data_IF_853411136035
#
_entry.id   IF_853411136035
#
_cell.length_a   1.000
_cell.length_b   1.000
_cell.length_c   1.000
_cell.angle_alpha   90.00
_cell.angle_beta   90.00
_cell.angle_gamma   90.00
#
_symmetry.space_group_name_H-M   'P 1'
#
loop_
_entity.id
_entity.type
_entity.pdbx_description
1 polymer ?
#
# COMPACT_ATOMS: atom_id res chain seq x y z
N UNK A 1 152.92 34.97 -39.54
CA UNK A 1 152.34 33.66 -38.92
C UNK A 1 151.44 33.52 -37.47
N UNK A 2 152.74 34.03 -36.88
CA UNK A 2 152.06 33.75 -35.38
C UNK A 2 150.95 34.89 -34.90
N UNK A 3 151.06 36.14 -35.39
CA UNK A 3 150.39 36.82 -35.19
C UNK A 3 148.55 36.35 -35.32
N UNK A 4 148.29 35.58 -36.61
CA UNK A 4 146.98 35.12 -36.68
C UNK A 4 146.45 33.84 -36.27
N UNK A 5 147.34 33.36 -35.23
CA UNK A 5 147.53 31.89 -34.74
C UNK A 5 146.67 32.52 -32.90
N UNK A 6 147.95 33.27 -32.20
CA UNK A 6 147.07 34.29 -31.05
C UNK A 6 145.23 34.68 -31.33
N UNK A 7 145.66 35.23 -32.72
CA UNK A 7 144.13 35.87 -32.93
C UNK A 7 143.45 34.69 -32.78
N UNK A 8 143.30 33.56 -33.67
CA UNK A 8 142.69 32.40 -33.79
C UNK A 8 142.50 32.26 -32.41
N UNK A 9 143.39 31.75 -31.72
CA UNK A 9 143.17 31.31 -30.14
C UNK A 9 142.67 32.06 -29.22
N UNK A 10 142.51 33.46 -29.71
CA UNK A 10 141.63 34.48 -28.86
C UNK A 10 140.16 34.07 -29.29
N UNK A 11 139.79 34.15 -30.59
CA UNK A 11 138.78 34.04 -30.85
C UNK A 11 137.82 32.33 -30.59
N UNK A 12 138.93 31.25 -30.59
CA UNK A 12 138.19 30.26 -29.94
C UNK A 12 138.04 29.84 -28.53
N UNK A 13 138.90 30.61 -27.56
CA UNK A 13 138.68 31.31 -26.35
C UNK A 13 137.36 31.37 -25.96
N UNK A 14 137.12 32.90 -26.30
CA UNK A 14 135.76 33.27 -26.18
C UNK A 14 134.28 32.72 -27.03
N UNK A 15 134.48 32.38 -27.96
CA UNK A 15 133.59 31.06 -28.32
C UNK A 15 133.24 29.91 -27.37
N UNK A 16 134.28 29.41 -26.97
CA UNK A 16 134.00 28.56 -25.47
C UNK A 16 133.64 28.98 -24.65
N UNK A 17 134.10 30.07 -24.36
CA UNK A 17 133.07 30.87 -22.92
C UNK A 17 131.36 31.17 -23.26
N UNK A 18 131.71 32.10 -24.60
CA UNK A 18 130.15 32.18 -24.37
C UNK A 18 129.19 30.91 -24.88
N UNK A 19 130.06 29.82 -25.49
CA UNK A 19 129.29 28.66 -25.03
C UNK A 19 128.98 28.04 -24.16
N UNK A 20 129.47 27.93 -22.84
CA UNK A 20 129.54 28.08 -21.63
C UNK A 20 128.94 28.43 -21.34
N UNK A 21 128.59 30.00 -20.93
CA UNK A 21 127.15 31.04 -20.13
C UNK A 21 126.56 30.31 -21.38
N UNK A 22 125.98 30.23 -22.78
CA UNK A 22 124.90 30.08 -23.69
C UNK A 22 124.26 28.88 -22.67
N UNK A 23 125.29 28.25 -22.26
CA UNK A 23 124.83 26.45 -22.00
C UNK A 23 124.00 26.56 -20.61
N UNK A 24 124.91 27.11 -19.36
CA UNK A 24 124.54 27.44 -18.20
C UNK A 24 122.84 28.75 -17.97
N UNK A 25 122.34 29.18 -18.49
CA UNK A 25 121.97 30.29 -19.43
C UNK A 25 120.24 29.12 -19.78
N UNK A 26 120.48 28.56 -21.02
CA UNK A 26 119.70 27.34 -21.46
C UNK A 26 119.43 26.19 -20.21
N UNK A 27 120.07 25.91 -19.62
CA UNK A 27 120.07 24.89 -18.50
C UNK A 27 119.01 25.62 -17.62
N UNK A 28 119.47 27.00 -16.71
CA UNK A 28 118.61 27.68 -15.98
C UNK A 28 117.23 28.03 -16.48
N UNK A 29 116.97 28.43 -17.38
CA UNK A 29 115.96 28.52 -18.43
C UNK A 29 115.02 27.11 -18.43
N UNK A 30 115.38 26.10 -18.26
CA UNK A 30 114.90 24.67 -18.79
C UNK A 30 114.45 24.51 -17.64
N UNK A 31 115.05 24.62 -16.33
CA UNK A 31 114.70 24.41 -15.00
C UNK A 31 113.76 24.90 -14.47
N UNK A 32 113.35 26.26 -15.34
CA UNK A 32 112.52 27.35 -14.91
C UNK A 32 111.00 27.12 -15.37
N UNK A 33 111.65 26.68 -16.79
CA UNK A 33 110.43 26.35 -17.80
C UNK A 33 109.50 24.77 -17.21
N UNK A 34 110.32 23.98 -16.92
CA UNK A 34 110.09 23.11 -15.67
C UNK A 34 109.49 23.03 -14.72
N UNK A 35 109.66 24.10 -13.77
CA UNK A 35 109.24 24.13 -12.18
C UNK A 35 107.54 25.27 -13.05
N UNK A 36 107.84 26.09 -13.40
CA UNK A 36 106.74 27.00 -14.04
C UNK A 36 105.13 25.72 -14.86
N UNK A 37 105.84 24.82 -15.22
CA UNK A 37 105.10 23.86 -16.80
C UNK A 37 104.52 23.26 -15.20
N UNK A 38 105.03 22.47 -14.52
CA UNK A 38 105.11 21.23 -13.16
C UNK A 38 103.70 22.40 -12.04
N UNK A 39 104.02 23.97 -12.12
CA UNK A 39 102.85 24.30 -11.64
C UNK A 39 101.64 24.74 -12.06
N UNK A 40 102.01 24.67 -13.24
CA UNK A 40 100.73 24.67 -14.25
C UNK A 40 99.79 23.19 -14.36
N UNK A 41 100.41 21.76 -14.26
CA UNK A 41 100.08 20.84 -14.16
C UNK A 41 99.58 20.52 -12.84
N UNK A 42 100.11 21.14 -11.87
CA UNK A 42 99.36 20.61 -10.66
C UNK A 42 98.41 21.64 -10.01
N UNK A 43 98.25 22.88 -11.36
CA UNK A 43 96.49 23.96 -10.84
C UNK A 43 95.80 23.13 -11.85
N UNK A 44 96.19 22.49 -12.89
CA UNK A 44 95.50 21.86 -13.98
C UNK A 44 94.93 21.14 -13.17
N UNK A 45 95.15 19.93 -12.87
CA UNK A 45 94.90 18.84 -11.42
C UNK A 45 93.94 19.05 -10.43
N UNK A 46 94.55 19.98 -9.86
CA UNK A 46 93.98 20.72 -8.95
C UNK A 46 92.15 21.58 -8.86
N UNK A 47 92.13 22.14 -10.22
CA UNK A 47 90.42 23.15 -10.90
C UNK A 47 90.16 21.32 -11.23
N UNK A 48 90.91 20.48 -12.48
CA UNK A 48 89.56 19.49 -13.06
C UNK A 48 89.51 18.41 -11.52
N UNK A 49 90.12 17.97 -11.01
CA UNK A 49 89.71 17.48 -9.35
C UNK A 49 88.02 18.60 -8.91
N UNK A 50 88.39 19.42 -8.98
CA UNK A 50 87.23 20.48 -8.07
C UNK A 50 86.15 20.87 -8.99
N UNK A 51 85.80 20.88 -10.17
CA UNK A 51 85.19 20.80 -11.39
C UNK A 51 84.60 19.67 -11.44
N UNK A 52 85.45 18.50 -11.09
CA UNK A 52 84.60 17.09 -11.14
C UNK A 52 84.17 16.73 -9.86
N UNK A 53 84.53 17.34 -8.60
CA UNK A 53 83.83 16.91 -7.25
C UNK A 53 82.32 18.08 -7.36
N UNK A 54 82.67 19.11 -8.10
CA UNK A 54 81.30 20.13 -8.28
C UNK A 54 80.53 19.69 -9.57
N UNK A 55 80.52 19.16 -10.27
CA UNK A 55 79.71 18.12 -11.07
C UNK A 55 79.11 16.91 -10.62
N UNK A 56 79.48 16.42 -9.62
CA UNK A 56 78.94 14.94 -8.89
C UNK A 56 77.88 15.69 -8.15
N UNK A 57 78.43 17.17 -6.95
CA UNK A 57 77.40 17.59 -6.20
C UNK A 57 76.44 17.99 -6.91
N UNK A 58 76.46 18.41 -8.19
CA UNK A 58 75.24 19.22 -8.50
C UNK A 58 74.16 17.87 -9.44
N UNK A 59 75.12 16.75 -9.99
CA UNK A 59 74.30 15.67 -9.99
C UNK A 59 73.32 15.12 -8.93
N UNK A 60 73.90 14.72 -7.90
CA UNK A 60 73.52 14.45 -6.91
C UNK A 60 72.20 15.02 -6.10
N UNK A 61 72.44 16.36 -6.26
CA UNK A 61 71.50 17.66 -5.84
C UNK A 61 70.19 17.19 -6.95
N UNK A 62 70.56 17.76 -8.23
CA UNK A 62 69.60 17.56 -9.00
C UNK A 62 68.48 15.97 -9.20
N UNK A 63 69.36 14.72 -9.00
CA UNK A 63 68.84 13.61 -8.38
C UNK A 63 67.86 13.67 -7.30
N UNK A 64 68.37 14.33 -6.17
CA UNK A 64 67.44 14.58 -5.29
C UNK A 64 66.50 15.41 -5.03
N UNK A 65 66.22 16.24 -5.97
CA UNK A 65 65.38 17.24 -6.32
C UNK A 65 64.08 16.27 -7.28
N UNK A 66 64.89 15.74 -8.27
CA UNK A 66 63.97 14.83 -9.45
C UNK A 66 63.23 13.93 -8.62
N UNK A 67 63.86 12.98 -7.66
CA UNK A 67 62.92 12.32 -6.98
C UNK A 67 62.30 12.95 -6.18
N UNK A 68 62.21 13.73 -5.61
CA UNK A 68 61.24 14.78 -4.64
C UNK A 68 60.21 15.00 -5.04
N UNK A 69 60.50 15.51 -6.70
CA UNK A 69 59.23 15.97 -7.51
C UNK A 69 58.77 14.61 -7.74
N UNK A 70 58.93 13.39 -7.99
CA UNK A 70 58.52 12.36 -8.67
C UNK A 70 57.43 11.67 -7.27
N UNK A 71 58.13 12.19 -6.07
CA UNK A 71 57.03 11.46 -5.00
C UNK A 71 55.82 12.35 -4.49
N UNK A 72 56.30 13.91 -5.10
CA UNK A 72 55.21 14.44 -4.86
C UNK A 72 54.07 14.29 -5.75
N UNK A 73 54.51 14.13 -7.47
CA UNK A 73 53.36 14.05 -8.30
C UNK A 73 52.73 13.21 -7.81
N UNK A 74 53.57 11.49 -7.42
CA UNK A 74 52.68 10.12 -6.86
C UNK A 74 51.68 10.83 -5.83
N UNK A 75 52.23 11.87 -4.50
CA UNK A 75 51.08 11.98 -3.73
C UNK A 75 50.09 12.30 -4.38
N UNK A 76 50.25 14.00 -5.16
CA UNK A 76 49.31 14.27 -5.71
C UNK A 76 48.20 13.70 -6.42
N UNK A 77 48.72 12.43 -7.44
CA UNK A 77 47.81 11.72 -7.80
C UNK A 77 46.82 10.58 -7.03
N UNK A 78 47.75 9.89 -5.61
CA UNK A 78 46.60 9.54 -5.19
C UNK A 78 45.59 10.03 -4.51
N UNK A 79 46.53 11.33 -3.98
CA UNK A 79 45.03 12.40 -3.06
C UNK A 79 44.21 12.93 -4.24
N UNK A 80 44.33 12.82 -5.79
CA UNK A 80 43.66 12.99 -6.59
C UNK A 80 42.53 12.15 -7.08
N UNK A 81 42.56 11.12 -6.63
CA UNK A 81 42.05 9.49 -7.12
C UNK A 81 41.29 9.59 -6.02
N UNK A 82 41.85 9.48 -4.28
CA UNK A 82 41.21 9.52 -3.13
C UNK A 82 40.14 10.74 -3.18
N UNK A 83 39.89 11.60 -3.62
CA UNK A 83 39.26 12.87 -3.57
C UNK A 83 38.41 12.81 -4.78
N UNK A 84 38.32 11.74 -5.45
CA UNK A 84 37.36 11.20 -6.59
C UNK A 84 36.44 10.19 -6.62
N UNK A 85 36.96 9.62 -5.30
CA UNK A 85 36.03 8.37 -4.59
C UNK A 85 35.28 9.04 -3.60
N UNK A 86 35.99 10.08 -2.45
CA UNK A 86 34.91 10.86 -1.94
C UNK A 86 34.20 11.07 -2.37
N UNK A 87 34.23 12.34 -3.16
CA UNK A 87 33.18 12.89 -4.05
C UNK A 87 32.10 11.79 -4.42
N UNK A 88 32.34 10.50 -5.22
CA UNK A 88 31.80 9.78 -5.39
C UNK A 88 30.64 9.09 -4.42
N UNK A 89 31.68 8.92 -2.89
CA UNK A 89 30.45 8.71 -1.85
C UNK A 89 29.84 9.12 -1.56
N UNK A 90 29.84 10.12 -1.39
CA UNK A 90 28.96 11.80 -0.89
C UNK A 90 28.15 11.77 -2.16
N UNK A 91 28.09 11.76 -2.83
CA UNK A 91 26.81 11.93 -3.99
C UNK A 91 26.14 10.81 -3.77
N UNK A 92 26.31 9.46 -3.55
CA UNK A 92 25.71 8.00 -3.66
C UNK A 92 24.96 8.32 -2.16
N UNK A 93 25.86 8.98 -1.51
CA UNK A 93 24.76 9.04 0.25
C UNK A 93 23.91 10.41 0.15
N UNK A 94 24.17 11.08 -0.74
CA UNK A 94 22.98 12.50 -0.51
C UNK A 94 22.09 12.07 -1.55
N UNK A 95 21.93 10.97 -2.75
CA UNK A 95 20.70 10.20 -3.02
C UNK A 95 19.95 9.39 -2.39
N UNK A 96 20.89 8.51 -1.41
CA UNK A 96 20.42 7.88 -0.32
C UNK A 96 19.51 8.46 0.38
N UNK A 97 20.13 9.47 1.13
CA UNK A 97 19.35 10.63 2.42
C UNK A 97 18.33 11.26 1.11
N UNK A 98 17.92 11.69 0.04
CA UNK A 98 17.02 12.23 -0.64
C UNK A 98 15.96 10.56 -0.47
N UNK A 99 16.32 9.95 -0.91
CA UNK A 99 15.13 9.05 -0.91
C UNK A 99 14.36 8.69 0.44
N UNK A 100 15.10 8.48 1.24
CA UNK A 100 14.91 8.31 2.78
C UNK A 100 13.97 9.81 3.39
N UNK A 101 14.45 10.66 2.58
CA UNK A 101 13.02 11.83 3.03
C UNK A 101 11.94 11.78 2.19
N UNK A 102 12.11 11.23 1.00
CA UNK A 102 10.77 10.80 0.51
C UNK A 102 9.89 10.16 0.86
N UNK A 103 10.71 8.70 0.99
CA UNK A 103 10.13 7.37 1.98
C UNK A 103 9.61 8.02 3.63
N UNK A 104 9.61 8.76 3.99
CA UNK A 104 9.62 9.50 5.29
C UNK A 104 8.67 9.83 4.96
N UNK A 105 8.51 10.70 4.49
CA UNK A 105 7.06 11.88 3.93
C UNK A 105 5.92 10.76 3.09
N UNK A 106 6.03 10.06 2.38
CA UNK A 106 5.28 8.96 2.42
C UNK A 106 4.38 8.19 3.50
N UNK A 107 5.61 7.43 4.17
CA UNK A 107 4.95 6.66 5.56
C UNK A 107 4.12 7.97 6.32
N UNK A 108 4.96 9.15 6.49
CA UNK A 108 3.68 10.32 7.18
C UNK A 108 2.30 10.43 6.86
N UNK A 109 2.31 10.36 5.78
CA UNK A 109 1.22 10.09 4.99
C UNK A 109 0.22 9.01 5.14
N UNK A 110 0.56 8.01 4.90
CA UNK A 110 -0.29 6.35 5.81
C UNK A 110 -0.25 6.67 6.73
N UNK A 111 0.22 7.39 7.58
CA UNK A 111 0.10 7.09 8.89
C UNK A 111 -1.19 8.02 9.30
N UNK A 112 -1.30 9.41 9.08
CA UNK A 112 -1.92 10.59 8.89
C UNK A 112 -3.37 10.15 8.32
N UNK A 113 -3.87 8.90 7.04
CA UNK A 113 -5.14 8.12 6.64
C UNK A 113 -5.00 7.25 7.48
N UNK A 114 -4.19 6.31 7.82
CA UNK A 114 -4.81 5.41 9.32
C UNK A 114 -5.53 6.29 10.46
N UNK A 115 -4.76 7.00 10.90
CA UNK A 115 -5.40 7.79 11.83
C UNK A 115 -6.88 8.44 11.71
N UNK A 116 -6.83 8.82 10.36
CA UNK A 116 -8.35 9.37 10.22
C UNK A 116 -9.17 8.28 9.96
N UNK A 117 -9.05 7.36 9.42
CA UNK A 117 -9.64 5.78 9.55
C UNK A 117 -10.03 5.22 10.94
N UNK A 118 -9.09 5.62 11.55
CA UNK A 118 -9.75 4.89 13.58
C UNK A 118 -10.29 6.32 13.50
N UNK A 119 -10.04 7.69 13.41
CA UNK A 119 -11.19 8.07 14.60
C UNK A 119 -12.15 8.24 13.22
N UNK A 120 -12.60 8.07 12.22
CA UNK A 120 -13.77 7.67 11.94
C UNK A 120 -14.74 6.52 12.05
N UNK A 121 -13.79 5.41 12.15
CA UNK A 121 -14.33 4.24 12.86
C UNK A 121 -14.55 4.61 14.68
N UNK A 122 -13.65 4.81 14.84
CA UNK A 122 -14.39 5.23 16.38
C UNK A 122 -15.56 6.11 16.88
N UNK A 123 -15.69 6.67 16.20
CA UNK A 123 -17.00 7.85 15.88
C UNK A 123 -18.59 6.74 15.29
N UNK A 124 -18.25 6.10 14.36
CA UNK A 124 -19.21 5.11 13.83
C UNK A 124 -19.43 4.11 15.31
N UNK A 125 -18.65 3.80 15.99
CA UNK A 125 -18.85 2.49 16.90
C UNK A 125 -19.69 3.76 18.14
N UNK A 126 -19.67 4.78 18.20
CA UNK A 126 -20.08 5.66 19.48
C UNK A 126 -21.57 5.72 19.02
N UNK A 127 -21.86 6.00 17.76
CA UNK A 127 -23.15 6.17 17.02
C UNK A 127 -23.80 4.66 17.28
N UNK A 128 -23.26 3.43 16.83
CA UNK A 128 -23.94 2.38 16.63
C UNK A 128 -24.31 2.15 18.01
N UNK A 129 -23.32 2.56 19.03
CA UNK A 129 -23.47 1.84 20.27
C UNK A 129 -24.69 2.64 21.14
N UNK A 130 -24.70 4.32 20.67
CA UNK A 130 -25.69 5.33 21.03
C UNK A 130 -27.55 4.79 20.72
N UNK A 131 -27.30 3.98 19.70
CA UNK A 131 -28.39 3.62 18.59
C UNK A 131 -28.92 2.28 19.05
N UNK A 132 -27.85 1.29 19.52
CA UNK A 132 -28.26 0.30 20.31
C UNK A 132 -28.82 0.92 21.95
N UNK A 133 -27.95 1.86 22.62
CA UNK A 133 -28.94 2.06 23.69
C UNK A 133 -30.39 1.91 23.52
N UNK A 134 -30.44 3.22 22.80
CA UNK A 134 -31.65 3.61 22.05
C UNK A 134 -33.10 2.74 21.85
N UNK A 135 -32.35 1.74 21.04
CA UNK A 135 -33.20 0.89 20.94
C UNK A 135 -33.44 -0.55 22.03
N UNK A 136 -32.40 -0.52 23.03
CA UNK A 136 -32.58 -1.14 23.76
C UNK A 136 -34.15 -1.27 25.10
N UNK A 137 -34.06 0.51 25.16
CA UNK A 137 -34.34 1.09 26.40
C UNK A 137 -36.30 1.24 25.23
N UNK A 138 -36.11 1.09 24.29
CA UNK A 138 -37.65 0.96 23.34
C UNK A 138 -38.22 -0.30 23.51
N UNK A 139 -37.33 -1.08 23.66
CA UNK A 139 -37.53 -2.89 24.18
C UNK A 139 -38.05 -2.77 24.92
N UNK A 140 -37.48 -2.15 26.20
CA UNK A 140 -38.09 -2.37 27.56
C UNK A 140 -39.41 -1.97 27.35
N UNK A 141 -39.27 -0.90 27.01
CA UNK A 141 -40.88 0.39 26.71
C UNK A 141 -41.83 -0.74 26.42
N UNK A 142 -41.42 -1.32 25.14
CA UNK A 142 -42.44 -2.22 24.52
C UNK A 142 -42.89 -3.38 25.51
N UNK A 143 -42.20 -3.71 25.81
CA UNK A 143 -42.10 -5.02 26.85
C UNK A 143 -43.26 -4.66 28.16
N UNK A 144 -42.85 -3.28 28.51
CA UNK A 144 -43.38 -3.26 30.02
C UNK A 144 -45.10 -2.94 29.01
N UNK A 145 -45.48 -2.25 28.49
CA UNK A 145 -46.72 -1.94 27.67
C UNK A 145 -47.29 -3.77 27.44
N UNK A 146 -46.66 -4.45 26.63
CA UNK A 146 -47.24 -5.73 26.48
C UNK A 146 -47.49 -6.14 28.04
N UNK A 147 -46.73 -6.51 29.09
CA UNK A 147 -47.10 -6.58 30.30
C UNK A 147 -48.29 -6.44 30.74
N UNK A 148 -48.66 -5.20 30.35
CA UNK A 148 -49.79 -3.98 31.12
C UNK A 148 -50.96 -4.70 30.31
N UNK A 149 -51.13 -5.22 28.97
CA UNK A 149 -51.94 -5.41 28.12
C UNK A 149 -51.87 -7.02 28.44
N UNK A 150 -51.29 -7.65 28.36
CA UNK A 150 -52.23 -9.10 29.39
C UNK A 150 -52.22 -8.70 30.25
N UNK A 151 -52.05 -8.00 31.30
CA UNK A 151 -52.88 -7.63 32.63
C UNK A 151 -54.27 -7.67 32.62
N UNK A 152 -54.45 -6.59 31.38
CA UNK A 152 -55.70 -6.24 31.32
C UNK A 152 -56.41 -7.54 30.69
N UNK A 153 -55.97 -8.19 29.28
CA UNK A 153 -56.42 -9.58 29.01
C UNK A 153 -56.65 -10.33 29.37
N UNK A 154 -55.97 -10.60 30.99
CA UNK A 154 -56.59 -11.59 32.40
C UNK A 154 -57.72 -10.97 33.06
N UNK A 155 -57.78 -9.28 33.27
CA UNK A 155 -58.73 -8.82 33.74
C UNK A 155 -60.19 -9.20 32.83
N UNK A 156 -59.84 -9.19 31.50
CA UNK A 156 -61.05 -9.03 30.92
C UNK A 156 -61.88 -10.55 30.56
N UNK A 157 -60.86 -11.82 30.70
CA UNK A 157 -60.76 -13.07 30.55
C UNK A 157 -61.72 -13.13 31.51
N UNK A 158 -61.51 -13.31 33.05
CA UNK A 158 -61.70 -13.37 34.24
C UNK A 158 -63.45 -12.64 34.17
N UNK A 159 -63.64 -11.51 33.77
CA UNK A 159 -64.98 -10.48 33.67
C UNK A 159 -65.93 -11.29 32.96
N UNK A 160 -65.37 -11.84 31.42
CA UNK A 160 -65.90 -12.77 30.75
C UNK A 160 -66.61 -14.04 31.46
N UNK A 161 -65.34 -14.87 31.55
CA UNK A 161 -65.96 -15.96 32.62
C UNK A 161 -67.00 -15.71 33.83
N UNK A 162 -67.22 -14.52 34.49
CA UNK A 162 -68.62 -14.51 35.42
C UNK A 162 -69.49 -13.92 34.40
N UNK A 163 -69.32 -13.50 33.39
CA UNK A 163 -70.33 -12.72 32.80
C UNK A 163 -70.84 -13.96 32.38
N UNK A 164 -70.41 -15.21 31.33
CA UNK A 164 -70.81 -16.41 31.33
C UNK A 164 -71.13 -17.59 32.15
N UNK A 165 -70.72 -17.36 33.55
CA UNK A 165 -71.36 -17.90 34.61
C UNK A 165 -72.41 -17.79 34.78
N UNK A 166 -73.08 -16.31 34.94
CA UNK A 166 -74.29 -15.44 35.28
C UNK A 166 -75.47 -15.63 33.98
N UNK A 167 -74.78 -16.00 32.97
CA UNK A 167 -75.57 -15.87 31.77
C UNK A 167 -76.18 -17.24 31.35
N UNK A 168 -75.76 -18.44 32.33
CA UNK A 168 -75.89 -20.14 32.40
C UNK A 168 -77.66 -20.09 32.22
N UNK A 169 -78.36 -19.51 30.93
CA UNK A 169 -79.68 -20.19 30.09
C UNK A 169 -78.78 -20.45 28.57
N UNK A 170 -79.13 -21.51 28.21
CA UNK A 170 -78.25 -22.36 27.52
C UNK A 170 -78.25 -21.70 26.02
N UNK A 171 -77.30 -20.88 25.82
CA UNK A 171 -77.24 -20.25 24.05
C UNK A 171 -76.20 -20.92 23.29
N UNK A 172 -76.45 -21.83 22.76
CA UNK A 172 -75.69 -22.40 21.82
C UNK A 172 -74.10 -21.44 20.87
N UNK A 173 -73.04 -22.17 21.14
CA UNK A 173 -72.38 -21.58 20.74
C UNK A 173 -71.80 -21.36 19.08
N UNK A 174 -71.55 -20.41 19.00
CA UNK A 174 -71.42 -20.53 17.08
C UNK A 174 -69.94 -20.76 16.55
N UNK A 175 -69.98 -21.74 16.36
CA UNK A 175 -69.03 -22.84 15.21
C UNK A 175 -67.82 -21.97 14.20
N UNK A 176 -66.56 -21.43 15.12
CA UNK A 176 -65.76 -20.88 14.32
C UNK A 176 -65.40 -22.38 13.12
N UNK A 177 -65.15 -22.20 12.05
CA UNK A 177 -65.18 -23.09 10.61
C UNK A 177 -63.66 -23.18 10.82
N UNK A 178 -63.08 -24.68 10.73
CA UNK A 178 -62.05 -25.42 10.35
C UNK A 178 -61.42 -24.55 8.91
N UNK A 179 -60.34 -23.71 9.02
CA UNK A 179 -59.15 -23.35 8.52
C UNK A 179 -58.92 -25.27 7.03
N UNK A 180 -59.09 -25.14 6.23
CA UNK A 180 -59.01 -26.54 5.36
C UNK A 180 -57.65 -26.45 5.38
N UNK A 181 -56.99 -26.80 6.68
CA UNK A 181 -55.63 -27.93 6.71
C UNK A 181 -56.56 -29.52 5.73
N UNK A 182 -55.71 -29.15 4.58
CA UNK A 182 -55.51 -30.40 3.19
C UNK A 182 -54.20 -31.26 4.21
N UNK A 183 -54.25 -32.24 5.05
CA UNK A 183 -52.73 -32.92 5.21
C UNK A 183 -52.10 -33.00 3.94
N UNK A 184 -50.52 -32.66 3.76
CA UNK A 184 -49.90 -32.78 2.62
C UNK A 184 -50.53 -32.52 1.04
N UNK A 185 -50.81 -30.71 1.29
CA UNK A 185 -51.13 -30.57 -0.05
C UNK A 185 -49.88 -30.39 -1.35
N UNK A 186 -50.80 -31.04 -2.34
CA UNK A 186 -50.02 -30.96 -3.67
C UNK A 186 -49.53 -29.37 -4.34
N UNK A 187 -50.11 -28.74 -3.99
CA UNK A 187 -49.81 -27.25 -4.22
C UNK A 187 -49.08 -26.52 -2.80
N UNK A 188 -48.08 -25.79 -2.65
CA UNK A 188 -48.03 -24.75 -1.63
C UNK A 188 -47.65 -23.29 -2.32
N UNK A 189 -47.52 -22.23 -1.33
CA UNK A 189 -47.46 -20.98 -1.49
C UNK A 189 -45.66 -21.23 -0.73
N UNK A 190 -45.00 -20.88 -0.89
CA UNK A 190 -43.49 -20.75 -0.51
C UNK A 190 -42.96 -19.71 -0.81
N UNK A 191 -41.88 -18.46 0.13
CA UNK A 191 -41.28 -17.56 -0.11
C UNK A 191 -41.78 -16.72 -0.44
N UNK A 192 -42.79 -16.84 0.45
CA UNK A 192 -44.01 -15.17 0.48
C UNK A 192 -43.85 -14.10 1.46
N UNK A 193 -43.25 -12.86 -0.11
CA UNK A 193 -42.93 -11.18 0.30
C UNK A 193 -43.87 -10.82 0.49
N UNK A 194 -44.10 -9.92 1.66
CA UNK A 194 -45.27 -8.96 1.77
C UNK A 194 -44.21 -7.66 1.93
N UNK A 195 -44.27 -6.45 0.85
CA UNK A 195 -43.64 -5.05 1.23
C UNK A 195 -44.38 -4.11 1.82
N UNK A 196 -44.57 -3.47 2.34
CA UNK A 196 -45.76 -2.59 2.57
C UNK A 196 -44.76 -1.03 2.53
N UNK A 197 -45.50 -0.33 1.84
CA UNK A 197 -44.65 1.43 1.86
C UNK A 197 -45.94 2.54 1.67
N UNK A 198 -46.10 3.15 2.68
CA UNK A 198 -47.56 3.98 3.17
C UNK A 198 -48.56 3.36 3.07
N UNK A 199 -49.59 3.54 1.64
CA UNK A 199 -50.74 3.03 1.40
C UNK A 199 -50.99 2.01 0.35
N UNK A 200 -49.57 1.72 -0.24
CA UNK A 200 -48.81 0.61 -1.12
C UNK A 200 -48.13 -0.84 -0.58
N UNK A 201 -49.08 -1.91 -0.98
CA UNK A 201 -48.39 -3.36 -0.74
C UNK A 201 -48.35 -3.93 -1.95
N UNK A 202 -47.24 -4.71 -1.93
CA UNK A 202 -46.29 -5.48 -2.97
C UNK A 202 -45.94 -6.84 -2.64
N UNK A 203 -47.09 -7.66 -3.26
CA UNK A 203 -46.94 -9.49 -2.41
C UNK A 203 -46.91 -10.31 -3.51
N UNK A 204 -45.24 -11.15 -3.08
CA UNK A 204 -45.08 -12.08 -4.62
C UNK A 204 -44.91 -13.05 -3.45
N UNK A 205 -45.08 -14.40 -4.33
CA UNK A 205 -45.04 -15.63 -3.45
C UNK A 205 -44.54 -16.90 -4.70
N UNK A 206 -43.66 -17.65 -4.39
CA UNK A 206 -43.60 -19.14 -5.19
C UNK A 206 -44.56 -20.05 -5.11
N UNK A 207 -45.14 -20.60 -6.20
CA UNK A 207 -46.01 -21.51 -5.88
C UNK A 207 -45.22 -22.57 -6.28
N UNK A 208 -45.72 -23.33 -5.45
CA UNK A 208 -44.55 -24.58 -5.88
C UNK A 208 -45.46 -26.02 -5.80
N UNK A 209 -45.37 -26.81 -6.56
CA UNK A 209 -45.34 -28.65 -6.89
C UNK A 209 -44.78 -29.18 -6.41
N UNK A 210 -45.34 -29.81 -5.25
CA UNK A 210 -45.05 -31.50 -5.12
C UNK A 210 -45.34 -32.10 -5.38
N UNK A 211 -45.79 -32.73 -6.44
CA UNK A 211 -46.03 -33.36 -7.34
C UNK A 211 -44.92 -33.26 -8.81
N UNK A 212 -44.85 -35.21 -9.10
CA UNK A 212 -44.24 -35.25 -10.47
C UNK A 212 -44.69 -34.44 -11.63
N UNK A 213 -46.26 -34.65 -11.47
CA UNK A 213 -47.31 -34.48 -12.74
C UNK A 213 -47.14 -32.89 -12.73
N UNK A 214 -47.82 -32.21 -13.98
CA UNK A 214 -48.00 -30.90 -14.20
C UNK A 214 -49.29 -30.32 -13.61
N UNK A 215 -49.27 -29.30 -12.32
CA UNK A 215 -50.15 -28.88 -11.67
C UNK A 215 -50.84 -27.82 -12.15
N UNK A 216 -52.28 -27.59 -13.12
CA UNK A 216 -53.34 -26.41 -13.53
C UNK A 216 -54.12 -25.76 -12.78
N UNK A 217 -54.89 -24.93 -12.42
CA UNK A 217 -55.44 -24.14 -11.95
C UNK A 217 -55.20 -22.87 -12.02
N UNK A 218 -55.96 -21.96 -10.85
CA UNK A 218 -55.79 -20.97 -10.70
C UNK A 218 -55.66 -20.01 -9.26
N UNK A 219 -55.28 -19.06 -9.26
CA UNK A 219 -54.92 -18.22 -7.64
C UNK A 219 -55.70 -16.61 -7.64
N UNK A 220 -55.76 -15.98 -6.94
CA UNK A 220 -56.32 -15.21 -6.23
C UNK A 220 -55.81 -14.38 -5.43
N UNK A 221 -55.66 -13.56 -5.13
CA UNK A 221 -54.40 -12.21 -4.47
C UNK A 221 -55.85 -11.09 -3.67
N UNK A 222 -56.17 -11.53 -2.80
CA UNK A 222 -57.18 -10.19 -2.36
C UNK A 222 -56.92 -9.67 -0.69
N UNK A 223 -57.33 -8.31 -0.71
CA UNK A 223 -57.44 -7.73 0.08
C UNK A 223 -58.75 -7.89 1.42
N UNK A 224 -58.77 -8.56 2.70
CA UNK A 224 -59.57 -8.80 3.27
C UNK A 224 -59.66 -7.81 4.84
N UNK A 225 -61.02 -8.18 5.32
CA UNK A 225 -60.91 -7.42 6.36
C UNK A 225 -60.98 -8.02 7.74
N UNK A 226 -60.61 -8.06 9.01
CA UNK A 226 -60.82 -8.94 9.81
C UNK A 226 -62.24 -9.47 9.84
N UNK A 227 -63.13 -9.10 9.68
CA UNK A 227 -64.37 -9.24 9.39
C UNK A 227 -65.02 -9.97 8.11
N UNK A 228 -64.30 -9.59 7.14
CA UNK A 228 -64.25 -10.60 5.73
C UNK A 228 -63.73 -11.65 5.86
N UNK A 229 -62.92 -12.00 6.54
CA UNK A 229 -62.05 -13.30 6.62
C UNK A 229 -62.49 -14.84 7.19
N UNK A 230 -63.76 -14.43 7.64
CA UNK A 230 -64.96 -15.36 7.82
C UNK A 230 -65.88 -15.73 6.63
N UNK A 231 -66.14 -14.70 5.37
CA UNK A 231 -66.90 -14.99 4.24
C UNK A 231 -65.77 -15.97 3.60
N UNK A 232 -66.79 -16.90 2.62
CA UNK A 232 -66.24 -17.43 1.46
C UNK A 232 -66.07 -16.26 0.74
N UNK A 233 -64.94 -16.57 -0.34
CA UNK A 233 -64.38 -16.19 -1.37
C UNK A 233 -64.68 -16.69 -2.67
N UNK A 234 -65.79 -17.10 -3.43
CA UNK A 234 -66.22 -17.40 -4.60
C UNK A 234 -65.57 -17.36 -5.58
N UNK A 235 -64.95 -18.50 -6.37
CA UNK A 235 -64.05 -18.39 -7.25
C UNK A 235 -64.65 -17.57 -8.59
N UNK A 236 -64.18 -16.51 -9.45
CA UNK A 236 -63.93 -15.70 -10.12
C UNK A 236 -62.70 -15.43 -11.21
N UNK A 237 -63.33 -15.90 -12.38
CA UNK A 237 -62.53 -15.59 -13.38
C UNK A 237 -61.48 -14.96 -13.81
N UNK A 238 -62.42 -13.68 -13.82
CA UNK A 238 -62.00 -12.25 -13.87
C UNK A 238 -60.59 -11.78 -12.95
N UNK A 239 -60.54 -12.19 -11.75
CA UNK A 239 -59.85 -11.87 -10.62
C UNK A 239 -58.59 -12.68 -9.86
N UNK A 240 -58.63 -13.95 -10.79
CA UNK A 240 -57.58 -14.47 -10.68
C UNK A 240 -56.70 -14.85 -11.67
N UNK A 241 -55.53 -15.52 -11.36
CA UNK A 241 -54.57 -15.60 -12.25
C UNK A 241 -54.64 -16.81 -12.67
N UNK A 242 -53.92 -17.51 -13.95
CA UNK A 242 -54.20 -18.84 -14.38
C UNK A 242 -52.91 -19.42 -14.06
N UNK A 243 -52.58 -20.50 -13.50
CA UNK A 243 -51.35 -21.27 -13.64
C UNK A 243 -50.88 -22.78 -14.12
N UNK A 244 -49.76 -22.98 -14.16
CA UNK A 244 -49.47 -24.51 -15.36
C UNK A 244 -47.75 -24.81 -14.55
N UNK A 245 -47.94 -25.24 -13.75
CA UNK A 245 -46.97 -26.04 -13.35
C UNK A 245 -46.12 -26.74 -12.90
N UNK A 246 -44.85 -27.03 -13.39
CA UNK A 246 -44.35 -28.12 -13.07
C UNK A 246 -43.45 -28.63 -11.73
N UNK A 247 -42.46 -27.54 -11.74
CA UNK A 247 -42.04 -27.17 -9.98
C UNK A 247 -42.62 -26.11 -9.70
N UNK A 248 -42.40 -25.06 -10.17
CA UNK A 248 -42.97 -23.22 -9.27
C UNK A 248 -43.10 -22.57 -10.28
N UNK A 249 -43.94 -21.68 -9.77
CA UNK A 249 -44.06 -20.44 -10.51
C UNK A 249 -44.06 -18.79 -9.68
N UNK A 250 -43.79 -17.70 -10.21
CA UNK A 250 -43.60 -16.91 -9.51
C UNK A 250 -44.57 -16.15 -9.47
N UNK A 251 -45.57 -15.57 -8.90
CA UNK A 251 -47.11 -14.82 -8.83
C UNK A 251 -46.79 -13.42 -7.57
N UNK A 252 -47.29 -12.16 -8.64
CA UNK A 252 -47.02 -11.14 -7.41
C UNK A 252 -48.06 -10.59 -8.31
N UNK A 253 -48.34 -9.32 -7.13
CA UNK A 253 -49.51 -8.45 -7.55
C UNK A 253 -49.05 -7.34 -6.37
N UNK A 254 -50.00 -5.98 -6.74
CA UNK A 254 -49.58 -4.76 -6.72
C UNK A 254 -51.22 -4.46 -5.97
N UNK A 255 -51.12 -3.75 -4.80
CA UNK A 255 -51.99 -3.23 -4.33
C UNK A 255 -52.56 -2.09 -4.08
N UNK A 256 -53.31 -0.59 -4.16
CA UNK A 256 -52.93 0.91 -4.07
C UNK A 256 -54.21 1.04 -2.73
N UNK A 257 -53.85 1.79 -2.34
CA UNK A 257 -54.87 2.85 -1.29
C UNK A 257 -55.53 1.48 -0.45
N UNK A 258 -54.51 0.72 0.75
CA UNK A 258 -54.47 -0.04 1.27
C UNK A 258 -54.74 0.71 2.66
N UNK A 259 -55.84 -0.15 3.55
CA UNK A 259 -56.46 0.38 4.83
C UNK A 259 -55.56 0.11 6.02
N UNK A 260 -55.37 0.42 6.86
CA UNK A 260 -54.68 -0.14 8.24
C UNK A 260 -55.64 -1.37 8.57
N UNK A 261 -55.63 -2.60 9.09
CA UNK A 261 -55.40 -3.56 9.75
C UNK A 261 -56.37 -4.22 8.83
N UNK A 262 -55.73 -4.55 7.28
CA UNK A 262 -56.11 -4.90 5.97
C UNK A 262 -54.93 -6.67 5.70
N UNK A 263 -55.35 -7.77 5.84
CA UNK A 263 -55.15 -8.90 5.11
C UNK A 263 -55.20 -8.83 4.35
N UNK A 264 -53.63 -9.92 3.88
CA UNK A 264 -53.79 -10.37 1.89
C UNK A 264 -54.18 -11.81 2.45
N UNK A 265 -55.28 -12.52 1.48
CA UNK A 265 -55.69 -13.64 1.56
C UNK A 265 -55.14 -13.54 0.07
N UNK A 266 -54.54 -15.52 0.36
CA UNK A 266 -53.98 -16.09 -1.07
C UNK A 266 -55.20 -17.10 -0.98
N UNK A 267 -55.68 -17.26 -2.35
CA UNK A 267 -56.71 -18.53 -2.46
C UNK A 267 -56.43 -19.27 -3.93
N UNK A 268 -56.11 -20.76 -3.76
CA UNK A 268 -55.58 -21.53 -4.71
C UNK A 268 -56.56 -22.49 -5.42
N UNK A 269 -57.30 -22.38 -6.40
CA UNK A 269 -58.33 -23.63 -6.47
C UNK A 269 -57.51 -24.54 -8.15
N UNK A 270 -57.55 -25.55 -7.66
CA UNK A 270 -57.56 -26.56 -8.76
C UNK A 270 -58.01 -26.79 -10.37
N UNK A 271 -57.94 -27.50 -11.17
CA UNK A 271 -58.18 -27.53 -12.52
C UNK A 271 -59.56 -27.72 -12.69
N UNK A 272 -60.78 -28.06 -11.71
CA UNK A 272 -61.81 -28.35 -11.10
C UNK A 272 -62.53 -27.63 -10.68
N UNK A 273 -61.34 -26.15 -10.50
CA UNK A 273 -61.77 -24.77 -9.78
C UNK A 273 -62.61 -25.01 -8.35
N UNK A 274 -61.98 -26.29 -7.18
CA UNK A 274 -61.96 -26.54 -6.56
C UNK A 274 -60.92 -25.91 -5.50
N UNK A 275 -61.35 -25.25 -4.37
CA UNK A 275 -60.60 -24.70 -3.49
C UNK A 275 -59.58 -25.86 -2.88
N UNK A 276 -58.15 -25.13 -2.72
CA UNK A 276 -57.32 -26.24 -2.16
C UNK A 276 -56.14 -25.62 -1.47
N UNK A 277 -56.16 -24.65 -1.35
CA UNK A 277 -55.68 -23.50 -0.66
C UNK A 277 -56.26 -22.32 -0.30
N UNK A 278 -56.07 -21.90 0.82
CA UNK A 278 -57.29 -20.41 1.82
C UNK A 278 -56.32 -20.28 2.99
N UNK A 279 -54.78 -19.42 2.63
CA UNK A 279 -54.23 -18.35 4.02
C UNK A 279 -54.58 -16.51 3.79
N UNK A 280 -54.76 -16.40 4.86
CA UNK A 280 -54.44 -14.97 4.82
C UNK A 280 -53.43 -14.38 5.98
N UNK A 281 -52.64 -13.51 5.10
CA UNK A 281 -51.37 -13.25 6.21
C UNK A 281 -51.58 -11.61 6.43
N UNK A 282 -50.97 -11.43 7.97
CA UNK A 282 -51.33 -9.90 8.50
C UNK A 282 -50.40 -8.94 7.17
N UNK A 283 -50.29 -7.58 7.03
CA UNK A 283 -49.71 -6.60 6.66
C UNK A 283 -49.19 -6.23 7.59
N UNK A 284 -47.42 -6.36 7.79
CA UNK A 284 -46.89 -5.79 8.29
C UNK A 284 -46.34 -3.99 8.15
N UNK A 285 -46.55 -3.36 8.61
CA UNK A 285 -46.40 -1.79 8.17
C UNK A 285 -44.97 -1.34 8.89
#
# INVERSE_FOLDING_TARGET
>A
MIIIIAALSGVIAFLHYTGIQNQEQFKLQIDQEKTRSNSLISKLKKSSQQDSAWELQILSQSSKQKKMKEQQESLIDQQGKELSEIKSILNQREQVVQQFQLEKKSTQIQINNLQLKVRSLKQQLLSEQASLTESKTENENVQTKISELKAVISKLEQNNKKIKQKSSSPVSAVKKRKTLIIDNPIITVEKLKIIAKGNRVSVSYSLTNKSKDLQRGRTGMYLSSKKDLENDIAFRRQTSIPYKIKRYRVISRKFTKVKPGTFIRILIWNEKNKLIFDEAHPIKR
#
